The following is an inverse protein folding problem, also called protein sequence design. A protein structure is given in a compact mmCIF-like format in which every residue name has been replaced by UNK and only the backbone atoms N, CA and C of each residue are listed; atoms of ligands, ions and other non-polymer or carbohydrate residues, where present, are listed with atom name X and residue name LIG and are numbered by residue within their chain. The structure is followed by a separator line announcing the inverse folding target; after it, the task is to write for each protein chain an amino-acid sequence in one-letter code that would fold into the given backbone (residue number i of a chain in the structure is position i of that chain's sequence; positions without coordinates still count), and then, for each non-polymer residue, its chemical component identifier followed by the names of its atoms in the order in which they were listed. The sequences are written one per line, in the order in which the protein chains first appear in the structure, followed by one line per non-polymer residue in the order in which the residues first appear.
data_IF_179418865390
#
_entry.id   IF_179418865390
#
_cell.length_a   1.000
_cell.length_b   1.000
_cell.length_c   1.000
_cell.angle_alpha   90.00
_cell.angle_beta   90.00
_cell.angle_gamma   90.00
#
_symmetry.space_group_name_H-M   'P 1'
#
loop_
_entity.id
_entity.type
_entity.pdbx_description
1 polymer ?
#
# COMPACT_ATOMS: atom_id res chain seq x y z
N UNK A 1 -30.03 -19.47 -2.66
CA UNK A 1 -30.25 -18.79 -3.39
C UNK A 1 -29.29 -17.93 -4.42
N UNK A 2 -28.11 -17.93 -3.92
CA UNK A 2 -26.65 -17.16 -4.13
C UNK A 2 -26.13 -18.94 -5.25
N UNK A 3 -26.25 -19.79 -5.51
CA UNK A 3 -25.46 -20.77 -6.27
C UNK A 3 -26.12 -20.39 -7.93
N UNK A 4 -27.45 -20.71 -8.03
CA UNK A 4 -28.43 -20.22 -9.45
C UNK A 4 -28.28 -18.44 -10.08
N UNK A 5 -27.96 -17.69 -9.10
CA UNK A 5 -27.52 -16.26 -9.91
C UNK A 5 -26.13 -16.37 -10.01
N UNK A 6 -25.04 -16.86 -9.85
CA UNK A 6 -23.67 -17.04 -10.28
C UNK A 6 -23.26 -17.72 -11.50
N UNK A 7 -24.14 -18.92 -12.02
CA UNK A 7 -24.69 -19.29 -13.48
C UNK A 7 -25.18 -18.68 -14.45
N UNK A 8 -26.05 -17.82 -13.87
CA UNK A 8 -26.07 -16.83 -14.96
C UNK A 8 -25.35 -15.44 -15.20
N UNK A 9 -24.56 -15.51 -14.13
CA UNK A 9 -23.63 -14.12 -14.56
C UNK A 9 -22.03 -14.65 -14.93
N UNK A 10 -21.62 -15.79 -15.03
CA UNK A 10 -20.72 -16.28 -15.23
C UNK A 10 -19.46 -16.02 -13.63
N UNK A 11 -19.65 -16.06 -13.32
CA UNK A 11 -19.12 -15.56 -12.36
C UNK A 11 -18.19 -16.95 -11.85
N UNK A 12 -16.92 -16.23 -11.38
CA UNK A 12 -15.78 -17.45 -10.95
C UNK A 12 -15.83 -18.35 -10.15
N UNK A 13 -15.87 -19.35 -9.51
CA UNK A 13 -16.23 -20.49 -8.00
C UNK A 13 -16.17 -19.85 -6.74
N UNK A 14 -16.98 -20.15 -5.88
CA UNK A 14 -16.45 -19.68 -4.31
C UNK A 14 -16.92 -21.02 -4.01
N UNK A 15 -16.25 -20.93 -3.31
CA UNK A 15 -16.42 -22.47 -1.97
C UNK A 15 -17.37 -22.57 -0.90
N UNK A 16 -17.02 -21.16 -0.17
CA UNK A 16 -17.51 -20.68 0.77
C UNK A 16 -18.87 -20.52 1.04
N UNK A 17 -19.46 -20.56 2.48
CA UNK A 17 -20.91 -19.58 1.77
C UNK A 17 -20.58 -18.03 2.48
N UNK A 18 -21.08 -17.62 1.37
CA UNK A 18 -21.33 -16.41 1.99
C UNK A 18 -22.52 -15.67 3.20
N UNK A 19 -22.05 -15.55 4.18
CA UNK A 19 -22.88 -14.93 5.35
C UNK A 19 -23.46 -13.82 5.47
N UNK A 20 -24.51 -13.62 5.52
CA UNK A 20 -25.53 -12.30 5.44
C UNK A 20 -24.41 -11.01 6.21
N UNK A 21 -24.63 -9.88 5.29
CA UNK A 21 -23.93 -8.59 6.07
C UNK A 21 -22.48 -8.79 5.71
N UNK A 22 -21.61 -9.34 6.13
CA UNK A 22 -20.19 -9.99 6.87
C UNK A 22 -19.70 -10.49 5.33
N UNK A 23 -20.48 -11.31 4.38
CA UNK A 23 -20.08 -12.39 3.57
C UNK A 23 -18.96 -13.47 4.03
N UNK A 24 -17.52 -13.22 3.16
CA UNK A 24 -16.74 -13.72 3.57
C UNK A 24 -15.53 -13.30 4.19
N UNK A 25 -15.92 -11.99 4.90
CA UNK A 25 -14.67 -11.54 5.85
C UNK A 25 -14.59 -12.31 7.20
N UNK A 26 -14.96 -13.56 7.49
CA UNK A 26 -15.07 -14.22 8.42
C UNK A 26 -13.31 -14.99 8.22
N UNK A 27 -12.97 -15.40 6.75
CA UNK A 27 -11.95 -15.96 6.51
C UNK A 27 -10.86 -15.30 6.45
N UNK A 28 -10.69 -14.10 6.46
CA UNK A 28 -9.40 -13.27 6.63
C UNK A 28 -9.06 -12.85 8.22
N UNK A 29 -7.62 -14.25 8.06
CA UNK A 29 -7.06 -13.83 9.11
C UNK A 29 -5.80 -13.08 9.12
N UNK A 30 -5.12 -12.78 9.77
CA UNK A 30 -4.47 -11.70 9.62
C UNK A 30 -2.28 -12.66 9.66
N UNK A 31 -1.82 -12.47 8.83
CA UNK A 31 -1.37 -11.46 7.60
C UNK A 31 -2.90 -11.85 5.98
N UNK A 32 -3.70 -11.35 5.58
CA UNK A 32 -5.06 -11.49 4.98
C UNK A 32 -4.29 -12.28 3.59
N UNK A 33 -2.93 -11.63 3.35
CA UNK A 33 -1.91 -12.20 1.73
C UNK A 33 -1.57 -13.97 2.18
N UNK A 34 -1.78 -14.49 2.95
CA UNK A 34 -1.09 -15.83 3.74
C UNK A 34 -2.34 -16.85 3.62
N UNK A 35 -3.21 -16.08 4.23
CA UNK A 35 -4.55 -16.77 4.37
C UNK A 35 -5.36 -16.71 2.78
N UNK A 36 -5.63 -15.90 2.36
CA UNK A 36 -5.75 -16.02 1.01
C UNK A 36 -4.83 -16.91 -0.49
N UNK A 37 -3.79 -16.85 -0.14
CA UNK A 37 -2.91 -17.61 -0.97
C UNK A 37 -3.59 -19.24 -0.73
N UNK A 38 -3.13 -19.39 0.96
CA UNK A 38 -4.12 -20.53 1.46
C UNK A 38 -5.53 -21.25 0.76
N UNK A 39 -6.36 -19.97 0.68
CA UNK A 39 -7.37 -20.56 -0.08
C UNK A 39 -7.45 -20.93 -1.36
N UNK A 40 -6.59 -20.33 -2.07
CA UNK A 40 -6.49 -20.15 -3.84
C UNK A 40 -5.51 -21.48 -3.92
N UNK A 41 -4.79 -21.94 -3.27
CA UNK A 41 -4.17 -23.04 -3.24
C UNK A 41 -5.13 -24.86 -2.86
N UNK A 42 -5.84 -24.42 -2.30
CA UNK A 42 -6.94 -25.51 -1.78
C UNK A 42 -8.11 -25.49 -3.15
N UNK A 43 -8.79 -24.18 -3.37
CA UNK A 43 -9.85 -24.10 -4.27
C UNK A 43 -9.90 -23.27 -5.95
N UNK A 44 -8.29 -23.37 -6.08
CA UNK A 44 -8.19 -22.94 -7.22
C UNK A 44 -7.74 -21.57 -7.21
N UNK A 45 -6.88 -21.02 -8.88
CA UNK A 45 -6.18 -19.54 -8.36
C UNK A 45 -7.01 -18.63 -9.15
N UNK A 46 -8.46 -18.71 -9.37
CA UNK A 46 -9.48 -17.61 -9.74
C UNK A 46 -10.80 -17.97 -8.53
N UNK A 47 -10.67 -17.57 -8.11
CA UNK A 47 -12.12 -17.29 -6.83
C UNK A 47 -12.65 -15.55 -7.11
N UNK A 48 -14.26 -16.26 -6.18
CA UNK A 48 -15.02 -15.31 -6.46
C UNK A 48 -15.76 -14.98 -4.51
N UNK A 49 -14.91 -13.86 -3.78
CA UNK A 49 -15.38 -13.68 -2.89
C UNK A 49 -16.46 -12.56 -2.36
N UNK A 50 -16.65 -12.29 -1.56
CA UNK A 50 -17.21 -10.95 -1.07
C UNK A 50 -17.02 -10.81 0.44
N UNK A 51 -16.83 -9.44 0.62
CA UNK A 51 -15.99 -8.93 1.95
C UNK A 51 -17.10 -7.93 2.16
N UNK A 52 -17.70 -8.29 3.02
CA UNK A 52 -19.52 -7.22 3.04
C UNK A 52 -19.80 -7.43 2.02
N UNK A 53 -20.22 -5.62 1.75
CA UNK A 53 -20.92 -5.46 0.79
C UNK A 53 -20.00 -5.09 -0.73
N UNK A 54 -18.69 -5.64 -0.84
CA UNK A 54 -17.89 -5.41 -1.77
C UNK A 54 -17.45 -7.16 -2.36
N UNK A 55 -17.45 -6.92 -3.70
CA UNK A 55 -17.43 -7.79 -4.82
C UNK A 55 -15.83 -8.05 -4.41
N UNK A 56 -15.26 -9.38 -4.43
CA UNK A 56 -14.03 -9.64 -4.61
C UNK A 56 -13.43 -10.76 -5.79
N UNK A 57 -12.73 -10.48 -6.73
CA UNK A 57 -11.98 -11.34 -6.95
C UNK A 57 -10.82 -11.97 -7.33
N UNK A 58 -10.11 -12.92 -6.48
CA UNK A 58 -8.95 -13.73 -6.14
C UNK A 58 -8.86 -13.76 -7.08
N UNK A 59 -6.90 -13.31 -7.28
CA UNK A 59 -6.39 -14.07 -8.74
C UNK A 59 -5.17 -14.11 -8.21
N UNK A 60 -4.25 -15.91 -8.24
CA UNK A 60 -3.19 -16.14 -7.72
C UNK A 60 -2.44 -16.82 -8.86
N UNK A 61 -3.23 -16.82 -9.85
CA UNK A 61 -1.60 -17.64 -11.66
C UNK A 61 -1.49 -16.45 -11.86
N UNK A 62 -0.29 -16.35 -12.41
CA UNK A 62 0.60 -15.27 -13.18
C UNK A 62 -0.16 -15.74 -14.25
N UNK A 63 -0.88 -16.40 -15.24
CA UNK A 63 -1.45 -16.20 -16.69
C UNK A 63 -3.14 -15.16 -16.40
N UNK A 64 -3.54 -15.12 -15.41
CA UNK A 64 -5.08 -14.61 -15.01
C UNK A 64 -4.33 -13.17 -14.62
N UNK A 65 -3.53 -12.63 -13.61
CA UNK A 65 -2.92 -11.49 -13.24
C UNK A 65 -2.49 -10.57 -14.75
N UNK A 66 -1.65 -11.58 -15.87
CA UNK A 66 -1.67 -10.68 -17.07
C UNK A 66 -2.44 -10.58 -17.89
N UNK A 67 -3.59 -11.30 -17.85
CA UNK A 67 -4.75 -11.30 -18.25
C UNK A 67 -5.84 -9.94 -17.78
N UNK A 68 -5.31 -9.36 -16.46
CA UNK A 68 -6.03 -8.64 -15.85
C UNK A 68 -5.36 -7.42 -16.41
N UNK A 69 -3.69 -7.74 -15.85
CA UNK A 69 -2.73 -5.99 -16.44
C UNK A 69 -2.65 -6.13 -17.43
N UNK A 70 -3.16 -6.34 -18.66
CA UNK A 70 -2.78 -6.51 -20.03
C UNK A 70 -4.09 -6.12 -20.76
N UNK A 71 -4.92 -7.01 -20.91
CA UNK A 71 -6.15 -7.11 -21.89
C UNK A 71 -7.10 -6.25 -21.35
N UNK A 72 -6.92 -6.27 -19.75
CA UNK A 72 -8.35 -5.82 -18.75
C UNK A 72 -7.95 -4.68 -18.20
N UNK A 73 -6.81 -3.99 -18.83
CA UNK A 73 -6.03 -2.99 -17.70
C UNK A 73 -7.29 -1.93 -17.02
N UNK A 74 -7.72 -1.30 -18.29
CA UNK A 74 -8.55 -0.10 -18.08
C UNK A 74 -9.88 -0.88 -17.00
N UNK A 75 -10.36 -1.75 -17.18
CA UNK A 75 -11.68 -2.28 -15.98
C UNK A 75 -10.45 -2.43 -14.70
N UNK A 76 -9.87 -3.42 -14.66
CA UNK A 76 -9.04 -3.01 -13.94
C UNK A 76 -8.34 -2.16 -12.85
N UNK A 77 -8.19 -1.22 -13.87
CA UNK A 77 -7.36 0.26 -13.53
C UNK A 77 -7.90 0.99 -12.20
N UNK A 78 -9.04 0.83 -11.64
CA UNK A 78 -9.88 1.58 -10.60
C UNK A 78 -9.56 1.15 -9.35
N UNK A 79 -9.31 2.45 -7.98
CA UNK A 79 -8.57 2.04 -7.46
C UNK A 79 -9.83 1.84 -6.23
N UNK A 80 -10.31 0.85 -5.22
CA UNK A 80 -11.59 0.91 -4.51
C UNK A 80 -11.52 2.03 -3.59
N UNK A 81 -12.76 3.10 -3.37
CA UNK A 81 -12.69 3.88 -2.71
C UNK A 81 -12.96 3.60 -0.83
N UNK A 82 -11.51 3.59 -0.34
CA UNK A 82 -11.22 3.03 1.07
C UNK A 82 -11.32 4.61 1.39
N UNK A 83 -11.49 4.15 2.96
CA UNK A 83 -11.53 5.82 3.74
C UNK A 83 -9.69 6.42 3.60
N UNK A 84 -8.53 5.25 3.94
CA UNK A 84 -7.38 5.90 3.78
C UNK A 84 -7.32 6.30 2.87
N UNK A 85 -7.73 6.56 1.37
CA UNK A 85 -7.63 7.54 0.44
C UNK A 85 -8.37 8.76 0.23
N UNK A 86 -9.21 8.75 1.09
CA UNK A 86 -9.77 9.80 0.69
C UNK A 86 -8.64 10.74 2.41
N UNK A 87 -8.38 10.47 3.21
CA UNK A 87 -7.78 10.84 4.62
C UNK A 87 -6.52 11.25 3.91
N UNK A 88 -5.50 9.99 3.76
CA UNK A 88 -4.47 9.81 3.31
C UNK A 88 -3.84 10.15 1.66
N UNK A 89 -4.85 10.01 0.86
CA UNK A 89 -4.68 10.35 -0.22
C UNK A 89 -5.23 11.50 -0.98
N UNK A 90 -5.23 12.24 -0.11
CA UNK A 90 -5.96 13.97 -0.39
C UNK A 90 -7.12 13.69 -1.54
N UNK A 91 -8.05 12.81 -0.33
CA UNK A 91 -9.56 12.98 -1.28
C UNK A 91 -9.40 12.08 -2.84
N UNK A 92 -8.68 11.09 -2.96
CA UNK A 92 -7.95 10.55 -4.14
C UNK A 92 -6.95 10.71 -5.03
N UNK A 93 -6.49 11.44 -4.73
CA UNK A 93 -5.79 12.68 -5.89
C UNK A 93 -4.11 11.89 -5.76
N UNK A 94 -3.91 11.36 -5.54
CA UNK A 94 -2.65 11.07 -5.00
C UNK A 94 -1.68 9.82 -6.11
N UNK A 95 -1.13 9.71 -6.81
CA UNK A 95 -0.88 8.67 -8.03
C UNK A 95 -1.82 7.09 -7.30
N UNK A 96 -1.12 6.88 -5.94
CA UNK A 96 -1.76 5.54 -5.52
C UNK A 96 -3.60 5.11 -5.41
N UNK A 97 -4.37 6.50 -4.93
CA UNK A 97 -5.30 6.18 -5.14
C UNK A 97 -6.38 6.48 -6.22
N UNK A 98 -5.95 7.55 -7.02
CA UNK A 98 -6.64 8.27 -7.83
C UNK A 98 -7.14 6.88 -8.94
N UNK A 99 -8.13 7.19 -9.51
CA UNK A 99 -8.94 6.30 -10.38
C UNK A 99 -8.34 6.66 -11.69
N UNK A 100 -8.65 5.37 -12.61
CA UNK A 100 -8.06 5.67 -13.86
C UNK A 100 -8.66 6.89 -14.49
N UNK A 101 -7.86 7.91 -15.46
CA UNK A 101 -7.69 8.92 -16.39
C UNK A 101 -7.24 9.83 -16.00
N UNK A 102 -7.88 10.67 -16.98
CA UNK A 102 -6.58 12.04 -17.15
C UNK A 102 -5.99 12.44 -16.39
N UNK A 103 -6.06 12.83 -15.00
CA UNK A 103 -5.32 12.75 -13.85
C UNK A 103 -4.41 11.84 -13.57
N UNK A 104 -4.32 10.86 -13.43
CA UNK A 104 -3.55 9.70 -12.88
C UNK A 104 -2.60 9.46 -14.00
N UNK A 105 -2.69 9.48 -15.65
CA UNK A 105 -2.38 9.44 -16.64
C UNK A 105 -0.88 10.84 -16.47
N UNK A 106 -1.60 11.70 -16.07
CA UNK A 106 -0.75 13.04 -15.96
C UNK A 106 0.22 12.80 -14.60
N UNK A 107 -0.02 12.65 -13.71
CA UNK A 107 1.15 11.95 -12.22
C UNK A 107 1.29 10.62 -12.76
N UNK A 108 1.26 10.02 -13.37
CA UNK A 108 1.91 8.69 -13.93
C UNK A 108 3.19 9.04 -14.61
N UNK A 109 3.13 10.39 -15.51
CA UNK A 109 4.14 10.61 -16.56
C UNK A 109 4.75 11.19 -16.35
N UNK A 110 4.23 12.24 -15.01
CA UNK A 110 5.36 12.78 -13.86
C UNK A 110 6.20 11.94 -12.96
N UNK A 111 5.94 10.78 -13.05
CA UNK A 111 6.28 10.18 -12.00
C UNK A 111 7.43 9.50 -13.02
N UNK A 112 6.92 8.97 -14.07
CA UNK A 112 8.02 8.04 -14.54
C UNK A 112 8.96 8.50 -15.46
N UNK A 113 8.57 10.24 -15.71
CA UNK A 113 9.62 10.63 -16.65
C UNK A 113 10.64 11.81 -15.65
N UNK A 114 10.16 12.08 -14.65
CA UNK A 114 10.83 13.08 -14.16
C UNK A 114 11.55 12.49 -12.46
N UNK A 115 11.49 10.69 -12.55
CA UNK A 115 11.82 10.59 -11.16
C UNK A 115 12.46 8.81 -11.63
N UNK A 116 11.93 7.86 -12.07
CA UNK A 116 11.78 7.02 -12.57
C UNK A 116 12.19 6.61 -13.90
N UNK A 117 12.99 7.60 -14.77
CA UNK A 117 13.26 7.34 -16.10
C UNK A 117 15.04 6.63 -15.77
N UNK A 118 15.48 6.08 -16.97
CA UNK A 118 16.65 5.63 -16.67
C UNK A 118 17.68 6.98 -16.81
N UNK A 119 17.34 8.21 -17.05
CA UNK A 119 18.56 9.15 -17.11
C UNK A 119 18.25 9.53 -15.63
N UNK A 120 17.24 9.70 -15.27
CA UNK A 120 16.88 10.59 -13.62
C UNK A 120 17.39 9.38 -12.58
N UNK A 121 17.48 7.90 -13.05
CA UNK A 121 18.17 7.36 -12.30
C UNK A 121 19.61 7.38 -12.02
N UNK A 122 19.95 7.69 -13.31
CA UNK A 122 21.74 7.58 -13.50
C UNK A 122 22.28 9.11 -12.39
N UNK A 123 21.51 10.03 -12.99
CA UNK A 123 21.75 11.42 -12.53
C UNK A 123 21.54 11.37 -10.87
N UNK A 124 20.63 10.37 -10.09
CA UNK A 124 20.85 10.17 -8.94
C UNK A 124 21.58 9.76 -8.09
N UNK A 125 22.35 9.19 -8.89
CA UNK A 125 23.77 7.65 -8.88
C UNK A 125 24.01 8.39 -7.67
N UNK A 126 24.88 9.54 -7.53
CA UNK A 126 25.12 10.26 -6.30
C UNK A 126 24.60 10.34 -5.20
N UNK A 127 23.28 10.72 -5.19
CA UNK A 127 22.76 10.86 -4.05
C UNK A 127 22.47 9.62 -3.16
N UNK A 128 22.46 8.31 -3.89
CA UNK A 128 22.74 6.96 -3.39
C UNK A 128 23.97 6.50 -3.06
N UNK A 129 24.55 7.06 -3.54
CA UNK A 129 26.50 6.58 -3.12
C UNK A 129 26.58 7.81 -1.59
N UNK A 130 26.22 8.94 -2.02
CA UNK A 130 26.23 9.25 -0.50
C UNK A 130 25.14 8.89 0.83
N UNK A 131 24.26 8.73 0.21
CA UNK A 131 23.78 8.16 1.95
C UNK A 131 24.00 6.58 1.57
N UNK A 132 24.86 6.10 1.46
CA UNK A 132 25.13 4.81 1.64
C UNK A 132 26.38 4.68 2.34
N UNK A 133 27.15 5.39 2.23
CA UNK A 133 28.57 5.59 2.84
C UNK A 133 28.62 5.69 4.20
N UNK A 134 27.57 6.54 4.74
CA UNK A 134 27.31 7.07 6.10
C UNK A 134 26.62 5.01 6.84
N UNK A 135 25.93 4.75 6.13
CA UNK A 135 25.43 3.52 6.76
C UNK A 135 26.49 2.77 6.68
N UNK A 136 27.61 2.21 5.50
CA UNK A 136 29.14 1.32 5.72
C UNK A 136 29.76 1.78 6.88
N UNK A 137 29.87 2.88 6.96
CA UNK A 137 30.90 3.55 8.04
C UNK A 137 30.52 3.08 9.29
N UNK A 138 28.84 3.21 9.76
CA UNK A 138 28.24 2.83 10.66
C UNK A 138 28.46 1.64 11.00
N UNK A 139 28.64 0.77 10.10
CA UNK A 139 28.42 -0.93 10.25
C UNK A 139 29.97 -1.27 10.28
N UNK A 140 30.54 -0.60 9.90
CA UNK A 140 32.40 -1.03 9.74
C UNK A 140 32.68 -0.58 11.49
N UNK A 141 32.52 0.40 11.87
CA UNK A 141 32.92 1.40 13.06
C UNK A 141 32.40 0.61 13.98
N UNK A 142 31.13 -0.15 14.45
CA UNK A 142 30.05 -0.64 14.93
C UNK A 142 30.79 -2.00 15.48
N UNK A 143 31.97 -2.84 14.87
CA UNK A 143 32.69 -4.29 15.25
C UNK A 143 33.08 -4.32 16.63
N UNK A 144 32.87 -3.69 17.22
CA UNK A 144 33.48 -3.40 18.73
C UNK A 144 32.03 -3.26 19.87
N UNK A 145 30.89 -4.45 19.96
CA UNK A 145 30.11 -4.41 20.66
C UNK A 145 28.55 -3.87 20.54
N UNK A 146 27.92 -3.17 19.20
CA UNK A 146 27.22 -2.71 18.88
C UNK A 146 25.76 -2.98 18.02
N UNK A 147 25.23 -3.72 18.21
CA UNK A 147 24.00 -4.37 17.89
C UNK A 147 23.66 -3.32 16.81
N UNK A 148 23.23 -3.71 15.45
CA UNK A 148 22.71 -2.36 14.61
C UNK A 148 21.60 -2.82 14.54
N UNK A 149 20.83 -2.31 14.55
CA UNK A 149 19.04 -2.87 13.51
C UNK A 149 19.03 -2.22 12.22
N UNK A 150 19.35 -3.26 11.55
CA UNK A 150 19.23 -3.57 10.11
C UNK A 150 17.91 -2.84 9.32
N UNK A 151 17.11 -2.83 10.02
CA UNK A 151 15.56 -2.71 9.55
C UNK A 151 15.58 -1.17 9.58
N UNK A 152 15.41 -0.56 10.51
CA UNK A 152 16.02 0.97 10.77
C UNK A 152 16.70 1.66 10.34
N UNK A 153 17.65 1.41 10.32
CA UNK A 153 19.10 1.71 9.35
C UNK A 153 18.93 1.83 7.60
N UNK A 154 18.33 0.28 7.37
CA UNK A 154 17.48 0.59 5.67
C UNK A 154 16.61 1.73 5.86
N UNK A 155 15.75 1.56 6.78
CA UNK A 155 14.32 2.70 6.58
C UNK A 155 15.01 4.64 6.33
N UNK A 156 15.72 4.55 7.49
CA UNK A 156 16.38 5.80 7.47
C UNK A 156 17.22 6.15 6.08
N UNK A 157 18.16 5.35 5.70
CA UNK A 157 19.20 5.77 4.52
C UNK A 157 18.05 5.48 3.07
N UNK A 158 16.79 4.59 3.10
CA UNK A 158 16.03 5.13 2.18
C UNK A 158 14.87 6.11 2.04
N UNK A 159 14.80 6.73 3.03
CA UNK A 159 13.79 7.69 3.23
C UNK A 159 14.82 9.08 2.85
N UNK A 160 15.79 9.66 3.26
CA UNK A 160 16.45 10.07 3.21
C UNK A 160 17.33 10.61 1.42
N UNK A 161 17.16 8.97 0.73
CA UNK A 161 17.22 9.01 -0.26
C UNK A 161 16.17 9.41 -1.42
N UNK A 162 15.38 8.85 -0.92
CA UNK A 162 13.38 9.44 -1.95
C UNK A 162 13.38 11.04 -1.15
N UNK A 163 13.83 11.62 -0.21
CA UNK A 163 13.87 12.75 0.39
C UNK A 163 14.06 13.87 -0.41
N UNK A 164 15.63 13.19 -0.52
CA UNK A 164 16.87 14.11 -1.51
C UNK A 164 16.47 14.22 -2.97
N UNK A 165 16.33 13.26 -3.49
CA UNK A 165 15.65 13.00 -5.09
C UNK A 165 14.41 14.06 -5.17
N UNK A 166 13.58 13.75 -4.48
CA UNK A 166 12.31 14.41 -4.77
C UNK A 166 12.40 16.13 -4.12
N UNK A 167 13.10 16.52 -2.93
CA UNK A 167 12.93 17.57 -2.26
C UNK A 167 14.00 17.95 -2.19
N UNK A 168 15.08 17.94 -2.08
CA UNK A 168 16.33 17.87 -2.03
C UNK A 168 16.92 17.70 -0.54
N UNK A 169 16.49 17.27 0.41
CA UNK A 169 16.22 17.91 1.67
C UNK A 169 16.83 16.40 2.47
N UNK A 170 17.71 16.07 3.44
CA UNK A 170 18.04 15.10 4.49
C UNK A 170 17.43 15.73 5.66
N UNK A 171 16.94 14.09 6.26
CA UNK A 171 15.79 14.22 7.24
C UNK A 171 16.92 14.16 8.54
N UNK A 172 17.89 12.59 8.07
CA UNK A 172 18.68 11.94 9.41
C UNK A 172 19.69 12.42 9.02
N UNK A 173 20.46 13.04 10.11
CA UNK A 173 21.45 13.42 10.20
C UNK A 173 22.10 13.92 11.33
N UNK A 174 23.37 14.46 11.94
CA UNK A 174 24.15 14.61 13.47
C UNK A 174 23.64 15.36 13.79
N UNK A 175 22.68 16.82 13.82
CA UNK A 175 22.23 17.86 14.11
C UNK A 175 21.15 17.47 15.81
N UNK A 176 20.96 18.14 16.41
CA UNK A 176 19.62 17.89 17.55
C UNK A 176 18.46 18.50 16.66
N UNK A 177 18.33 19.49 16.10
CA UNK A 177 17.63 19.51 15.20
C UNK A 177 16.89 18.88 14.69
N UNK A 178 17.78 18.30 13.78
CA UNK A 178 17.51 17.15 12.69
C UNK A 178 16.98 16.03 13.20
N UNK A 179 17.16 16.01 14.33
CA UNK A 179 16.79 14.31 14.92
C UNK A 179 15.46 14.55 15.51
N UNK A 180 15.12 15.64 16.29
CA UNK A 180 13.69 15.79 16.24
C UNK A 180 12.59 15.87 15.31
N UNK A 181 12.96 16.46 14.28
CA UNK A 181 12.62 16.07 13.20
C UNK A 181 12.47 15.40 12.09
N UNK A 182 13.40 14.55 12.27
CA UNK A 182 13.63 12.77 11.90
C UNK A 182 12.53 11.56 12.40
N UNK A 183 12.57 12.14 14.19
CA UNK A 183 11.80 11.35 14.75
C UNK A 183 10.55 11.21 14.63
N UNK A 184 9.61 13.27 13.87
CA UNK A 184 8.75 12.80 13.92
C UNK A 184 8.42 13.03 12.57
N UNK A 185 9.27 12.95 11.53
CA UNK A 185 8.50 12.58 10.17
C UNK A 185 8.35 10.82 10.11
N UNK A 186 9.32 10.46 10.57
CA UNK A 186 9.14 8.93 11.02
C UNK A 186 8.26 8.39 11.54
N UNK A 187 7.84 8.93 12.80
CA UNK A 187 6.47 8.68 13.18
C UNK A 187 5.51 8.70 11.70
N UNK A 188 5.20 9.80 11.26
CA UNK A 188 4.39 10.04 10.46
C UNK A 188 4.39 9.36 9.47
N UNK A 189 5.37 9.29 8.50
CA UNK A 189 5.52 7.83 7.37
C UNK A 189 5.16 6.76 8.05
N UNK A 190 5.48 6.21 9.07
CA UNK A 190 5.48 4.72 9.52
C UNK A 190 3.86 4.74 10.15
N UNK A 191 3.31 5.11 10.79
CA UNK A 191 1.99 5.51 10.83
C UNK A 191 0.80 5.64 9.39
N UNK A 192 0.99 6.72 8.70
CA UNK A 192 0.31 6.73 7.23
C UNK A 192 0.85 5.23 6.71
N UNK A 193 2.03 4.27 6.53
CA UNK A 193 1.63 3.07 5.80
C UNK A 193 1.11 2.01 6.48
N UNK A 194 1.20 2.13 8.37
CA UNK A 194 0.35 1.40 9.00
C UNK A 194 -1.00 1.38 8.62
N UNK A 195 -1.45 2.33 8.55
CA UNK A 195 -2.88 3.16 8.28
C UNK A 195 -3.41 2.61 7.03
N UNK A 196 -2.40 2.97 6.06
CA UNK A 196 -2.87 2.78 4.34
C UNK A 196 -2.88 1.19 4.31
N UNK A 197 -2.36 0.49 5.33
CA UNK A 197 -2.61 -1.32 4.83
C UNK A 197 -3.40 -1.82 6.10
N UNK A 198 -4.23 -0.88 6.51
CA UNK A 198 -5.10 -1.16 7.94
C UNK A 198 -6.35 -1.71 7.70
N UNK A 199 -6.93 -2.81 7.23
CA UNK A 199 -8.03 -3.23 6.28
C UNK A 199 -9.25 -2.89 7.97
N UNK A 200 -9.83 -1.22 7.08
CA UNK A 200 -10.68 -0.90 8.29
C UNK A 200 -12.38 -1.79 7.78
N UNK A 201 -12.91 -2.29 8.92
CA UNK A 201 -13.74 -3.02 8.29
C UNK A 201 -15.41 -1.78 7.76
N UNK A 202 -15.14 -0.24 8.35
CA UNK A 202 -16.30 0.56 7.42
C UNK A 202 -16.16 0.35 6.17
N UNK A 203 -14.72 0.18 5.89
CA UNK A 203 -14.41 0.21 4.08
C UNK A 203 -15.40 -1.20 3.44
N UNK A 204 -15.91 -1.94 4.52
CA UNK A 204 -16.56 -3.44 3.32
C UNK A 204 -17.59 -3.33 4.28
N UNK A 205 -18.46 -2.74 5.54
CA UNK A 205 -19.90 -3.02 6.11
C UNK A 205 -20.12 -1.16 6.15
N UNK A 206 -20.78 -1.08 5.69
CA UNK A 206 -21.32 0.39 5.25
C UNK A 206 -22.16 1.10 6.20
N UNK A 207 -22.60 0.08 6.91
CA UNK A 207 -23.68 0.14 8.01
C UNK A 207 -22.26 0.67 9.18
N UNK A 208 -21.50 0.07 9.72
CA UNK A 208 -20.20 0.24 10.49
C UNK A 208 -19.48 1.73 10.06
N UNK A 209 -19.62 1.98 8.83
CA UNK A 209 -18.90 3.62 8.71
C UNK A 209 -19.18 4.22 9.96
N UNK A 210 -20.35 4.70 10.43
CA UNK A 210 -20.67 5.80 11.62
C UNK A 210 -20.08 5.19 12.92
N UNK A 211 -20.21 4.27 13.32
CA UNK A 211 -18.90 3.63 14.49
C UNK A 211 -17.64 3.09 14.75
N UNK A 212 -16.97 3.60 13.39
CA UNK A 212 -15.49 3.42 13.69
C UNK A 212 -14.70 4.90 12.75
N UNK A 213 -15.52 5.11 11.55
CA UNK A 213 -14.95 6.39 10.98
C UNK A 213 -14.34 7.33 11.75
N UNK A 214 -15.10 7.59 12.74
CA UNK A 214 -14.74 8.83 14.30
C UNK A 214 -13.29 8.94 14.64
N UNK A 215 -12.94 7.20 14.75
CA UNK A 215 -11.52 7.18 15.76
C UNK A 215 -10.32 7.31 14.50
N UNK A 216 -10.85 6.53 13.47
CA UNK A 216 -9.48 6.70 12.34
C UNK A 216 -9.84 8.57 12.10
N UNK A 217 -10.80 8.85 11.71
CA UNK A 217 -11.09 10.49 11.26
C UNK A 217 -10.27 11.13 12.37
N UNK A 218 -10.23 11.21 13.43
CA UNK A 218 -9.77 12.36 14.85
C UNK A 218 -8.15 11.69 14.64
N UNK A 219 -7.88 10.59 14.49
CA UNK A 219 -6.38 10.25 14.50
C UNK A 219 -6.01 10.87 13.05
N UNK A 220 -6.64 10.77 12.09
CA UNK A 220 -5.88 11.35 10.73
C UNK A 220 -6.00 12.86 10.99
N UNK A 221 -6.97 13.41 11.37
CA UNK A 221 -7.03 15.07 11.87
C UNK A 221 -5.90 15.63 12.44
N UNK A 222 -5.69 14.98 13.77
CA UNK A 222 -4.56 15.31 14.57
C UNK A 222 -3.05 15.38 14.02
N UNK A 223 -3.25 15.26 13.01
CA UNK A 223 -1.94 15.15 12.16
C UNK A 223 -1.31 15.69 10.62
N UNK A 224 -2.51 16.36 10.45
CA UNK A 224 -2.75 17.21 9.14
C UNK A 224 -2.92 18.73 9.62
#
# INVERSE_FOLDING_TARGET
MNHFLRKFNNLPPSPFISLPIIGHLYLLKKPPHRTLAKISEKHGPLLFLRFGSRPVLLVSSPSHAEECFTKNDVVFGNRPNLLAGKYLGYNYTTLAWASYGQHWHNLRRIATLEILSTQRVQMFADIRRHEVRPLLQRLVRGTTNHIVDMKEAFFEMTLNIWMMMIAGKQYYGDSAEKVEESRRFKEIVTETFQLSGATNIGDFLPLLKWIRVNKLKDKLKRKG
#
